data_IF_059757189208
#
_entry.id   IF_059757189208
#
_cell.length_a   1.000
_cell.length_b   1.000
_cell.length_c   1.000
_cell.angle_alpha   90.00
_cell.angle_beta   90.00
_cell.angle_gamma   90.00
#
_symmetry.space_group_name_H-M   'P 1'
#
loop_
_entity.id
_entity.type
_entity.pdbx_description
1 polymer ?
#
# COMPACT_ATOMS: atom_id res chain seq x y z
N UNK A 1 -12.69 -31.14 -8.26
CA UNK A 1 -11.57 -31.11 -7.51
C UNK A 1 -11.09 -29.90 -8.11
N UNK A 2 -10.67 -28.95 -7.06
CA UNK A 2 -10.23 -27.58 -7.73
C UNK A 2 -8.41 -28.26 -7.31
N UNK A 3 -7.88 -27.80 -8.22
CA UNK A 3 -6.41 -28.38 -8.72
C UNK A 3 -5.50 -27.10 -8.25
N UNK A 4 -5.18 -27.44 -6.80
CA UNK A 4 -4.00 -26.51 -6.73
C UNK A 4 -2.87 -27.07 -6.50
N UNK A 5 -2.17 -26.44 -7.60
CA UNK A 5 -0.62 -26.02 -7.90
C UNK A 5 -0.69 -24.60 -8.39
N UNK A 6 -0.24 -23.97 -7.61
CA UNK A 6 0.69 -22.32 -8.42
C UNK A 6 1.21 -22.92 -9.19
N UNK A 7 1.25 -22.47 -10.42
CA UNK A 7 2.61 -22.87 -11.57
C UNK A 7 3.97 -22.68 -11.05
N UNK A 8 4.80 -22.95 -10.61
CA UNK A 8 5.98 -22.70 -9.75
C UNK A 8 6.71 -22.10 -11.50
N UNK A 9 6.95 -20.83 -11.72
CA UNK A 9 8.18 -20.44 -12.23
C UNK A 9 7.76 -19.49 -13.91
N UNK A 10 6.59 -18.65 -13.79
CA UNK A 10 6.08 -17.76 -14.67
C UNK A 10 6.48 -16.00 -13.92
N UNK A 11 7.48 -15.45 -14.22
CA UNK A 11 7.85 -14.28 -14.54
C UNK A 11 6.08 -13.41 -15.22
N UNK A 12 5.57 -12.76 -14.48
CA UNK A 12 4.16 -12.15 -15.23
C UNK A 12 4.41 -10.82 -14.96
N UNK A 13 3.34 -9.74 -15.49
CA UNK A 13 3.52 -8.19 -15.50
C UNK A 13 2.36 -8.48 -14.32
N UNK A 14 2.29 -7.52 -13.21
CA UNK A 14 1.10 -7.15 -12.26
C UNK A 14 0.49 -6.30 -12.99
N UNK A 15 -1.01 -6.09 -13.26
CA UNK A 15 -1.46 -5.18 -13.79
C UNK A 15 -2.23 -4.00 -12.72
N UNK A 16 -1.67 -4.05 -11.68
CA UNK A 16 -2.15 -2.92 -11.11
C UNK A 16 -0.99 -1.83 -11.16
N UNK A 17 0.21 -2.61 -10.91
CA UNK A 17 1.60 -1.33 -11.32
C UNK A 17 2.53 -1.48 -12.22
N UNK A 18 2.17 -2.67 -13.03
CA UNK A 18 3.04 -2.56 -14.25
C UNK A 18 4.88 -3.79 -13.46
N UNK A 19 4.56 -4.02 -12.16
CA UNK A 19 6.21 -4.59 -12.17
C UNK A 19 6.20 -5.87 -13.01
N UNK A 20 7.39 -6.47 -12.78
CA UNK A 20 7.50 -7.97 -13.21
C UNK A 20 7.95 -8.60 -12.29
N UNK A 21 6.93 -9.68 -12.04
CA UNK A 21 7.05 -10.76 -10.74
C UNK A 21 7.20 -11.94 -10.81
N UNK A 22 7.28 -12.79 -10.12
CA UNK A 22 7.29 -13.94 -10.07
C UNK A 22 5.99 -14.63 -9.10
N UNK A 23 5.47 -13.69 -8.52
CA UNK A 23 3.96 -14.43 -7.74
C UNK A 23 2.98 -13.05 -7.77
N UNK A 24 1.90 -12.93 -8.86
CA UNK A 24 0.63 -12.23 -8.82
C UNK A 24 0.26 -11.82 -7.49
N UNK A 25 -0.13 -12.72 -7.18
CA UNK A 25 -1.18 -12.69 -5.76
C UNK A 25 -0.16 -12.37 -4.61
N UNK A 26 1.00 -12.93 -4.17
CA UNK A 26 1.57 -12.09 -2.86
C UNK A 26 2.01 -10.92 -3.67
N UNK A 27 2.28 -10.25 -4.54
CA UNK A 27 2.44 -8.81 -4.88
C UNK A 27 1.60 -8.17 -4.98
N UNK A 28 0.00 -8.54 -4.95
CA UNK A 28 -1.01 -7.59 -5.27
C UNK A 28 -0.80 -7.82 -3.53
N UNK A 29 -1.53 -8.89 -2.87
CA UNK A 29 -1.23 -8.69 -1.31
C UNK A 29 -0.64 -7.74 -0.45
N UNK A 30 0.18 -7.95 -1.28
CA UNK A 30 1.93 -6.69 -0.67
C UNK A 30 1.02 -4.93 -1.02
N UNK A 31 0.50 -4.68 -2.26
CA UNK A 31 -0.36 -3.14 -2.13
C UNK A 31 -1.98 -3.34 -1.36
N UNK A 32 -2.15 -4.06 -1.32
CA UNK A 32 -3.65 -4.05 -0.50
C UNK A 32 -2.84 -3.79 1.35
N UNK A 33 -1.89 -4.58 1.99
CA UNK A 33 -1.25 -4.25 3.07
C UNK A 33 -0.67 -3.04 3.46
N UNK A 34 0.25 -2.53 2.38
CA UNK A 34 0.99 -1.62 2.56
C UNK A 34 0.31 -0.30 1.69
N UNK A 35 -0.64 -0.49 1.29
CA UNK A 35 -1.35 0.85 0.87
C UNK A 35 -2.29 1.40 2.28
N UNK A 36 -2.55 0.21 2.92
CA UNK A 36 -3.05 0.77 4.22
C UNK A 36 -2.38 1.66 5.24
N UNK A 37 -0.96 1.41 5.32
CA UNK A 37 -0.13 1.70 6.32
C UNK A 37 0.32 3.43 5.64
N UNK A 38 0.78 3.52 4.38
CA UNK A 38 1.14 4.71 3.55
C UNK A 38 -0.49 5.17 4.18
N UNK A 39 -1.27 5.07 3.80
CA UNK A 39 -2.55 6.11 3.95
C UNK A 39 -3.03 6.42 5.55
N UNK A 40 -2.47 5.30 6.38
CA UNK A 40 -1.91 6.20 7.85
C UNK A 40 -1.44 7.05 8.37
N UNK A 41 -0.23 7.14 7.22
CA UNK A 41 0.56 8.01 7.46
C UNK A 41 0.85 9.16 6.99
N UNK A 42 -0.37 9.33 5.81
CA UNK A 42 -0.84 10.31 5.18
C UNK A 42 -1.26 11.26 6.09
N UNK A 43 -2.56 10.83 6.87
CA UNK A 43 -3.32 10.87 7.63
C UNK A 43 -2.98 11.88 8.70
N UNK A 44 -2.15 10.91 9.39
CA UNK A 44 -1.50 11.56 10.29
C UNK A 44 -0.44 13.05 10.22
N UNK A 45 0.19 12.61 9.13
CA UNK A 45 1.14 13.71 8.31
C UNK A 45 -0.15 14.97 8.03
N UNK A 46 -1.03 14.99 7.74
CA UNK A 46 -2.24 15.92 7.79
C UNK A 46 -3.01 16.37 8.58
N UNK A 47 -3.60 15.51 9.47
CA UNK A 47 -3.92 15.88 11.12
C UNK A 47 -2.85 16.14 12.13
N UNK A 48 -2.05 16.37 12.08
CA UNK A 48 -0.94 17.17 12.83
C UNK A 48 -0.88 18.70 12.08
N UNK A 49 -1.70 19.27 12.79
CA UNK A 49 -2.39 20.69 12.89
C UNK A 49 -1.26 21.23 13.09
N UNK A 50 -0.82 22.12 12.23
CA UNK A 50 0.36 23.42 12.82
C UNK A 50 -0.11 23.51 14.57
N UNK A 51 0.72 23.22 15.37
CA UNK A 51 0.81 24.16 16.74
C UNK A 51 -0.03 24.93 16.71
N UNK A 52 -0.63 25.24 17.81
CA UNK A 52 -1.78 26.14 17.87
C UNK A 52 -0.56 27.42 17.75
N UNK A 53 -0.97 28.77 17.07
CA UNK A 53 0.02 29.97 17.98
C UNK A 53 -1.31 30.71 18.09
N UNK A 54 -1.76 30.30 19.38
CA UNK A 54 -2.54 31.35 20.39
C UNK A 54 -1.79 32.58 20.94
N UNK A 55 -1.57 33.46 20.14
CA UNK A 55 -2.30 34.72 21.56
C UNK A 55 -2.31 35.45 20.99
N UNK A 56 -3.82 36.22 20.61
CA UNK A 56 -4.70 37.38 21.04
C UNK A 56 -4.02 38.16 21.69
N UNK A 57 -3.40 39.28 21.77
CA UNK A 57 -3.12 40.31 22.33
C UNK A 57 -3.30 41.29 21.85
N UNK A 58 -4.69 42.20 22.12
CA UNK A 58 -4.80 43.33 21.54
C UNK A 58 -4.26 44.86 20.31
#
# INVERSE_FOLDING_TARGET
MLNTAPAAGGWTVCPICGAIVADTWAHANWHETTLADVIADIIEATTAAPAEDQEDTE
#
